data_IF_935530554665
#
_entry.id   IF_935530554665
#
_cell.length_a   1.000
_cell.length_b   1.000
_cell.length_c   1.000
_cell.angle_alpha   90.00
_cell.angle_beta   90.00
_cell.angle_gamma   90.00
#
_symmetry.space_group_name_H-M   'P 1'
#
loop_
_entity.id
_entity.type
_entity.pdbx_description
1 polymer ?
#
# COMPACT_ATOMS: atom_id res chain seq x y z
N UNK A 1 1.26 -3.79 -6.84
CA UNK A 1 0.83 -3.11 -8.19
C UNK A 1 1.14 -3.35 -9.39
N UNK A 2 1.85 -4.12 -9.88
CA UNK A 2 1.71 -5.15 -11.20
C UNK A 2 0.40 -6.09 -11.72
N UNK A 3 0.17 -7.01 -10.67
CA UNK A 3 -0.75 -7.80 -10.00
C UNK A 3 -2.27 -7.15 -10.45
N UNK A 4 -2.50 -6.26 -10.19
CA UNK A 4 -3.63 -5.78 -9.87
C UNK A 4 -4.15 -4.69 -11.32
N UNK A 5 -2.75 -4.03 -12.03
CA UNK A 5 -3.20 -3.89 -13.12
C UNK A 5 -3.74 -4.71 -14.53
N UNK A 6 -2.77 -6.25 -14.23
CA UNK A 6 -3.26 -6.97 -15.29
C UNK A 6 -4.41 -7.76 -14.45
N UNK A 7 -5.02 -7.69 -13.71
CA UNK A 7 -6.01 -7.79 -12.82
C UNK A 7 -7.27 -7.20 -12.96
N UNK A 8 -7.38 -5.51 -13.80
CA UNK A 8 -8.10 -4.61 -14.10
C UNK A 8 -8.70 -4.46 -12.77
N UNK A 9 -7.85 -4.36 -11.68
CA UNK A 9 -8.18 -3.85 -10.23
C UNK A 9 -8.14 -2.37 -10.02
N UNK A 10 -9.10 -1.34 -9.59
CA UNK A 10 -8.91 -0.06 -9.19
C UNK A 10 -7.21 0.06 -8.48
N UNK A 11 -6.45 1.24 -8.32
CA UNK A 11 -5.57 1.25 -7.89
C UNK A 11 -4.57 0.61 -8.33
N UNK A 12 -4.07 0.73 -9.20
CA UNK A 12 -2.77 -0.17 -10.12
C UNK A 12 -1.43 0.18 -10.11
N UNK A 13 -0.35 -0.19 -10.94
CA UNK A 13 0.63 0.07 -10.64
C UNK A 13 1.15 1.78 -10.57
N UNK A 14 0.45 2.45 -11.50
CA UNK A 14 0.92 4.13 -11.25
C UNK A 14 0.54 5.02 -10.21
N UNK A 15 -0.31 4.02 -9.92
CA UNK A 15 -1.47 4.59 -8.17
C UNK A 15 -0.08 4.54 -7.05
N UNK A 16 0.19 3.03 -6.89
CA UNK A 16 1.12 2.83 -6.25
C UNK A 16 2.59 3.05 -6.40
N UNK A 17 2.71 3.66 -7.54
CA UNK A 17 3.94 4.06 -7.63
C UNK A 17 4.20 5.45 -7.31
N UNK A 18 3.31 6.20 -7.23
CA UNK A 18 3.27 7.26 -6.94
C UNK A 18 3.10 7.80 -5.48
N UNK A 19 2.56 6.78 -5.31
CA UNK A 19 2.09 6.66 -3.36
C UNK A 19 3.36 6.79 -2.78
N UNK A 20 4.14 5.34 -3.27
CA UNK A 20 5.41 5.10 -2.60
C UNK A 20 6.75 6.40 -2.89
N UNK A 21 6.43 6.53 -4.21
CA UNK A 21 7.82 7.72 -4.25
C UNK A 21 7.43 9.33 -3.10
N UNK A 22 5.84 9.68 -3.51
CA UNK A 22 5.50 10.61 -2.48
C UNK A 22 6.09 10.04 -0.93
N UNK A 23 5.73 8.91 -0.38
CA UNK A 23 5.77 8.97 1.15
C UNK A 23 7.50 8.99 1.20
N UNK A 24 8.26 8.48 0.42
CA UNK A 24 9.82 8.32 0.35
C UNK A 24 10.42 9.84 0.36
N UNK A 25 9.58 10.98 -0.84
CA UNK A 25 9.71 12.10 -0.92
C UNK A 25 9.96 13.36 0.62
N UNK A 26 8.75 12.45 1.50
CA UNK A 26 8.54 13.19 2.63
C UNK A 26 9.14 12.50 3.66
N UNK A 27 9.37 11.80 3.47
CA UNK A 27 10.86 11.03 4.33
C UNK A 27 12.06 12.09 4.18
N UNK A 28 12.56 12.13 3.21
CA UNK A 28 13.98 12.74 2.22
C UNK A 28 14.17 14.13 2.82
N UNK A 29 12.56 14.98 2.80
CA UNK A 29 12.64 15.70 3.00
C UNK A 29 12.48 15.94 4.76
N UNK A 30 12.36 15.19 5.51
CA UNK A 30 12.23 15.13 6.63
C UNK A 30 13.78 14.76 7.29
N UNK A 31 14.70 14.13 6.86
CA UNK A 31 16.01 14.07 7.10
C UNK A 31 16.84 15.56 6.75
N UNK A 32 16.16 16.10 5.37
CA UNK A 32 17.31 17.67 5.06
C UNK A 32 17.09 18.21 6.59
N UNK A 33 16.25 18.24 6.96
CA UNK A 33 16.03 19.43 8.31
C UNK A 33 15.93 18.53 9.40
N UNK A 34 16.65 17.46 10.01
CA UNK A 34 17.35 16.88 11.36
C UNK A 34 18.00 17.80 12.28
N UNK A 35 18.83 18.11 11.63
CA UNK A 35 19.87 18.99 12.60
C UNK A 35 19.18 20.32 13.14
N UNK A 36 18.19 20.78 12.03
CA UNK A 36 17.47 22.30 12.72
C UNK A 36 17.14 22.41 14.27
N UNK A 37 17.32 21.07 14.99
CA UNK A 37 17.50 21.49 16.38
C UNK A 37 15.00 20.86 16.91
N UNK A 38 14.43 21.07 15.68
CA UNK A 38 13.18 21.14 16.19
C UNK A 38 12.67 19.64 14.96
N UNK A 39 13.20 18.90 14.66
CA UNK A 39 12.32 18.34 13.61
C UNK A 39 12.24 16.71 14.10
N UNK A 40 10.69 16.11 14.62
CA UNK A 40 10.43 14.94 15.33
C UNK A 40 10.11 14.03 14.08
N UNK A 41 11.07 12.95 13.80
CA UNK A 41 11.21 12.73 12.15
C UNK A 41 9.85 11.77 12.57
N UNK A 42 9.50 11.29 13.93
CA UNK A 42 8.27 10.37 14.19
C UNK A 42 7.22 10.90 13.51
N UNK A 43 7.47 12.33 13.50
CA UNK A 43 5.80 13.20 13.38
C UNK A 43 5.62 13.03 11.92
N UNK A 44 7.14 13.80 11.48
CA UNK A 44 6.48 13.31 9.58
C UNK A 44 5.59 11.31 9.06
N UNK A 45 6.36 10.48 9.54
CA UNK A 45 6.43 9.46 9.13
C UNK A 45 4.48 9.20 9.70
N UNK A 46 4.52 9.59 11.11
CA UNK A 46 2.66 10.19 11.57
C UNK A 46 2.22 10.48 10.19
N UNK A 47 2.24 11.68 9.80
CA UNK A 47 1.66 12.03 8.98
C UNK A 47 1.53 11.37 7.19
N UNK A 48 2.62 11.21 6.94
CA UNK A 48 1.98 9.97 5.47
C UNK A 48 1.79 9.00 6.00
N UNK A 49 1.05 8.57 7.33
CA UNK A 49 0.43 7.46 7.64
C UNK A 49 -1.30 8.08 7.35
N UNK A 50 -1.33 9.23 8.27
CA UNK A 50 -2.35 9.69 7.93
C UNK A 50 -3.06 9.92 6.76
N UNK A 51 -2.08 10.89 6.08
CA UNK A 51 -2.71 10.84 4.79
C UNK A 51 -2.60 9.78 3.69
N UNK A 52 -1.77 8.55 3.70
CA UNK A 52 -2.87 7.88 3.21
C UNK A 52 -3.18 6.90 4.07
N UNK A 53 -3.95 7.33 4.67
CA UNK A 53 -5.33 6.40 5.38
C UNK A 53 -6.69 7.58 5.17
N UNK A 54 -6.58 8.72 4.40
CA UNK A 54 -7.73 9.24 3.71
C UNK A 54 -7.49 8.74 2.39
N UNK A 55 -6.51 8.78 1.45
CA UNK A 55 -6.78 8.03 0.41
C UNK A 55 -7.05 6.53 0.41
N UNK A 56 -6.50 5.82 1.67
CA UNK A 56 -7.62 4.24 1.71
C UNK A 56 -8.96 4.87 1.87
N UNK A 57 -9.23 6.04 2.75
CA UNK A 57 -11.21 5.70 2.54
C UNK A 57 -11.68 6.37 1.65
N UNK A 58 -11.05 6.93 0.61
CA UNK A 58 -11.37 7.71 -0.15
C UNK A 58 -11.81 6.39 -1.35
N UNK A 59 -10.68 5.19 -1.25
CA UNK A 59 -11.26 4.25 -2.01
C UNK A 59 -12.01 2.77 -1.84
N UNK A 60 -12.27 2.67 -0.72
CA UNK A 60 -13.63 2.00 0.01
C UNK A 60 -14.93 2.47 -0.42
N UNK A 61 -15.40 1.84 -0.79
CA UNK A 61 -17.16 2.31 -1.32
C UNK A 61 -17.66 1.16 -0.77
N UNK A 62 -18.90 1.43 -1.16
CA UNK A 62 -20.39 0.74 -0.41
C UNK A 62 -20.88 0.16 -1.96
N UNK A 63 -21.12 -1.35 -2.05
CA UNK A 63 -21.94 -1.80 -3.15
C UNK A 63 -23.20 -0.67 -3.42
N UNK A 64 -23.81 -0.94 -4.53
CA UNK A 64 -25.12 -0.63 -4.72
C UNK A 64 -26.19 -0.80 -3.93
N UNK A 65 -26.16 -1.87 -3.02
CA UNK A 65 -27.46 -2.27 -2.48
C UNK A 65 -26.74 -1.85 -0.77
N UNK A 66 -25.76 -1.49 -0.44
CA UNK A 66 -25.53 -0.46 0.42
C UNK A 66 -25.13 -1.93 1.96
N UNK A 67 -25.05 -3.27 1.29
CA UNK A 67 -24.56 -4.22 2.21
C UNK A 67 -23.12 -4.73 1.85
N UNK A 68 -22.10 -4.35 0.92
CA UNK A 68 -21.25 -4.86 0.72
C UNK A 68 -19.84 -3.93 0.61
N UNK A 69 -19.18 -3.91 1.23
CA UNK A 69 -17.94 -3.14 1.00
C UNK A 69 -16.75 -3.63 -0.01
N UNK A 70 -16.89 -2.63 -0.83
CA UNK A 70 -15.38 -2.55 -1.65
C UNK A 70 -14.42 -1.60 -1.70
N UNK A 71 -12.96 -2.40 -2.22
CA UNK A 71 -11.74 -1.55 -2.34
C UNK A 71 -11.36 -1.80 -0.74
N UNK A 72 -11.53 -2.12 0.22
CA UNK A 72 -10.27 -2.80 1.35
C UNK A 72 -9.01 -3.56 0.63
N UNK A 73 -9.20 -4.36 0.11
CA UNK A 73 -7.73 -4.84 -0.22
C UNK A 73 -7.03 -3.69 -1.34
N UNK A 74 -7.65 -2.91 -2.21
CA UNK A 74 -6.80 -1.96 -2.82
C UNK A 74 -6.49 -0.77 -1.47
N UNK A 75 -7.03 -0.48 -0.39
CA UNK A 75 -6.48 0.51 0.36
C UNK A 75 -5.50 -0.24 0.98
N UNK A 76 -5.35 -1.25 1.45
CA UNK A 76 -4.62 -1.96 2.24
C UNK A 76 -3.57 -2.38 1.58
N UNK A 77 -3.15 -1.80 -0.35
CA UNK A 77 -2.31 -2.39 -0.97
C UNK A 77 -1.09 -0.72 -0.82
N UNK A 78 -2.33 0.18 -1.28
CA UNK A 78 -1.82 1.27 -1.01
C UNK A 78 -0.98 1.73 -0.07
N UNK A 79 -1.45 1.61 1.35
CA UNK A 79 -0.96 1.55 2.71
C UNK A 79 0.74 0.48 2.43
N UNK A 80 0.27 -0.39 1.49
CA UNK A 80 1.75 -0.84 1.85
C UNK A 80 2.89 -0.46 1.01
N UNK A 81 2.45 0.28 -0.16
CA UNK A 81 3.25 0.82 -1.22
C UNK A 81 3.68 2.18 -0.60
N UNK A 82 3.10 3.06 0.43
CA UNK A 82 3.52 4.23 1.39
C UNK A 82 4.61 3.78 2.47
N UNK A 83 4.30 2.33 3.19
CA UNK A 83 5.02 1.72 3.75
C UNK A 83 6.61 1.43 3.01
N UNK A 84 6.62 1.05 2.31
CA UNK A 84 7.84 0.57 1.61
C UNK A 84 8.39 2.25 0.57
N UNK A 85 7.77 2.98 0.22
CA UNK A 85 8.05 4.39 -0.01
C UNK A 85 8.83 4.67 1.30
N UNK A 86 8.26 4.85 2.66
CA UNK A 86 9.06 5.35 3.73
C UNK A 86 10.43 4.47 4.14
N UNK A 87 10.37 3.09 4.07
CA UNK A 87 11.53 2.27 4.38
C UNK A 87 12.65 2.95 2.98
N UNK A 88 12.15 2.88 1.98
CA UNK A 88 13.27 3.35 1.23
C UNK A 88 13.87 4.66 1.14
N UNK A 89 13.08 5.79 1.85
CA UNK A 89 13.59 7.39 2.03
C UNK A 89 14.13 7.47 3.35
N UNK A 90 14.11 6.55 3.70
CA UNK A 90 14.93 6.21 5.21
C UNK A 90 16.27 5.59 4.77
N UNK A 91 16.24 4.89 3.41
CA UNK A 91 17.59 4.17 3.06
C UNK A 91 17.63 2.79 3.84
N UNK A 92 16.30 2.20 4.46
CA UNK A 92 16.38 1.03 5.11
C UNK A 92 15.75 -0.18 4.13
N UNK A 93 16.96 -0.23 3.38
CA UNK A 93 16.96 -1.74 2.02
C UNK A 93 16.81 -2.91 2.48
N UNK A 94 17.22 -3.30 3.60
CA UNK A 94 17.15 -4.20 4.02
C UNK A 94 15.82 -4.66 4.95
N UNK A 95 15.28 -4.00 5.67
CA UNK A 95 13.53 -4.13 6.16
C UNK A 95 12.80 -3.89 4.90
N UNK A 96 13.23 -2.75 3.63
CA UNK A 96 12.43 -2.63 2.69
C UNK A 96 12.20 -4.00 1.33
N UNK A 97 13.24 -4.85 1.68
CA UNK A 97 13.33 -6.01 1.05
C UNK A 97 12.05 -7.18 1.66
N UNK A 98 12.25 -7.62 2.77
CA UNK A 98 11.88 -8.39 3.66
C UNK A 98 10.30 -7.58 3.15
N UNK A 99 10.00 -6.81 3.93
CA UNK A 99 8.05 -6.16 3.69
C UNK A 99 7.77 -5.97 2.30
N UNK A 100 8.41 -5.59 1.15
CA UNK A 100 8.43 -6.11 0.00
C UNK A 100 7.75 -7.52 -0.66
N UNK A 101 8.88 -8.39 -0.13
CA UNK A 101 8.80 -9.87 -0.06
C UNK A 101 7.42 -10.65 0.55
N UNK A 102 7.30 -9.91 1.95
CA UNK A 102 5.96 -10.69 2.50
C UNK A 102 4.96 -9.56 1.61
N UNK A 103 4.93 -8.50 1.43
CA UNK A 103 3.31 -8.00 0.93
C UNK A 103 2.99 -8.75 -0.70
N UNK A 104 4.72 -9.55 -1.71
CA UNK A 104 4.00 -10.26 -2.99
C UNK A 104 4.01 -11.50 -2.31
N UNK A 105 4.36 -12.58 -1.26
CA UNK A 105 3.92 -13.48 -0.49
C UNK A 105 2.55 -13.63 -0.40
N UNK A 106 1.93 -12.68 0.32
CA UNK A 106 0.72 -12.33 0.89
C UNK A 106 -0.25 -12.33 -0.10
N UNK A 107 -0.15 -11.22 -1.16
CA UNK A 107 -0.65 -11.11 -2.47
C UNK A 107 -0.52 -12.48 -3.52
N UNK A 108 0.35 -13.11 -3.49
CA UNK A 108 0.68 -14.38 -3.94
C UNK A 108 -0.18 -15.50 -3.93
N UNK A 109 0.08 -15.87 -2.76
CA UNK A 109 -1.26 -17.00 -1.62
C UNK A 109 -2.52 -16.75 -1.40
N UNK A 110 -2.87 -15.24 -1.39
CA UNK A 110 -4.62 -15.69 -1.58
C UNK A 110 -4.88 -15.58 -2.83
N UNK A 111 -3.73 -14.93 -3.84
CA UNK A 111 -4.47 -14.65 -5.19
C UNK A 111 -4.87 -16.19 -5.82
N UNK A 112 -3.85 -17.55 -5.11
CA UNK A 112 -3.47 -18.86 -5.54
C UNK A 112 -4.97 -19.09 -5.17
N UNK A 113 -4.94 -19.22 -3.79
CA UNK A 113 -6.73 -19.67 -3.19
C UNK A 113 -7.76 -19.54 -3.39
N UNK A 114 -7.73 -18.09 -3.66
CA UNK A 114 -9.20 -17.81 -4.51
C UNK A 114 -9.16 -17.99 -6.45
N UNK A 115 -8.51 -18.93 -6.58
CA UNK A 115 -8.44 -19.36 -8.08
C UNK A 115 -9.00 -20.68 -7.49
N UNK A 116 -8.13 -21.30 -6.56
CA UNK A 116 -8.25 -22.50 -5.83
C UNK A 116 -9.95 -22.94 -5.93
N UNK A 117 -10.46 -21.94 -4.96
CA UNK A 117 -11.81 -21.89 -4.52
C UNK A 117 -12.90 -21.82 -5.38
N UNK A 118 -12.41 -20.47 -6.37
CA UNK A 118 -13.45 -20.52 -7.55
C UNK A 118 -13.78 -21.82 -8.46
N UNK A 119 -12.61 -22.29 -8.71
CA UNK A 119 -13.02 -23.92 -9.31
C UNK A 119 -13.22 -25.22 -8.99
N UNK A 120 -13.23 -24.81 -7.37
CA UNK A 120 -14.21 -25.88 -6.22
C UNK A 120 -15.46 -25.75 -6.56
N UNK A 121 -15.85 -24.40 -6.53
CA UNK A 121 -17.35 -23.94 -6.23
C UNK A 121 -17.76 -24.19 -7.89
N UNK A 122 -17.06 -23.84 -9.07
CA UNK A 122 -17.81 -24.14 -10.79
C UNK A 122 -18.15 -26.02 -10.77
N UNK A 123 -17.65 -26.77 -9.97
CA UNK A 123 -17.10 -28.28 -9.82
C UNK A 123 -18.33 -28.87 -9.21
N UNK A 124 -18.94 -28.25 -8.48
CA UNK A 124 -20.61 -28.66 -7.63
C UNK A 124 -21.95 -27.89 -7.81
#
# INVERSE_FOLDING_TARGET
GLERQFKGKPAGLKTNMLVGLGASGFIIISLLFMDSGGTDMTRIVGQVVVGVGFLGAGVILHGKDGNKVEGLATAATIWCSAAAGCFAGFGLYLPLLAFTAFVVIINLVFGYLNVKVKNHAERE
#
